data_IF_628077747075
#
_entry.id   IF_628077747075
#
_cell.length_a   1.000
_cell.length_b   1.000
_cell.length_c   1.000
_cell.angle_alpha   90.00
_cell.angle_beta   90.00
_cell.angle_gamma   90.00
#
_symmetry.space_group_name_H-M   'P 1'
#
loop_
_entity.id
_entity.type
_entity.pdbx_description
1 polymer ?
#
# COMPACT_ATOMS: atom_id res chain seq x y z
N UNK A 1 9.85 12.69 -5.73
CA UNK A 1 11.01 13.26 -4.60
C UNK A 1 9.86 14.63 -4.53
N UNK A 2 9.73 15.40 -3.32
CA UNK A 2 9.28 16.65 -3.08
C UNK A 2 10.44 17.95 -3.40
N UNK A 3 10.41 18.95 -4.00
CA UNK A 3 11.16 20.52 -3.77
C UNK A 3 12.19 19.57 -3.35
N UNK A 4 12.43 19.81 -1.92
CA UNK A 4 13.43 19.56 -1.53
C UNK A 4 14.81 18.12 -1.22
N UNK A 5 13.98 17.48 -2.47
CA UNK A 5 14.89 15.87 -2.60
C UNK A 5 14.64 14.82 -1.65
N UNK A 6 13.39 14.91 -0.61
CA UNK A 6 12.96 14.26 0.04
C UNK A 6 12.08 12.97 -0.47
N UNK A 7 12.37 12.09 -0.34
CA UNK A 7 11.48 10.79 -0.58
C UNK A 7 9.92 11.18 -0.76
N UNK A 8 8.90 10.83 -1.17
CA UNK A 8 7.74 12.04 -1.16
C UNK A 8 6.69 10.05 -0.31
N UNK A 9 6.10 10.10 -1.72
CA UNK A 9 5.47 8.22 -1.82
C UNK A 9 6.41 7.12 -2.86
N UNK A 10 6.03 5.45 -2.90
CA UNK A 10 6.63 4.67 -3.24
C UNK A 10 5.54 3.81 -3.26
N UNK A 11 4.92 3.24 -4.44
CA UNK A 11 4.15 2.62 -4.42
C UNK A 11 4.05 0.95 -5.27
N UNK A 12 4.19 0.17 -4.85
CA UNK A 12 4.61 -1.54 -5.15
C UNK A 12 3.52 -2.38 -5.32
N UNK A 13 3.65 -2.87 -6.19
CA UNK A 13 2.41 -4.39 -7.09
C UNK A 13 3.19 -5.38 -7.08
N UNK A 14 2.67 -6.37 -6.69
CA UNK A 14 3.33 -7.97 -7.48
C UNK A 14 2.58 -7.68 -9.04
N UNK A 15 2.93 -8.27 -10.13
CA UNK A 15 2.50 -8.83 -11.37
C UNK A 15 1.46 -10.07 -11.11
N UNK A 16 1.57 -10.93 -10.11
CA UNK A 16 0.97 -12.05 -9.63
C UNK A 16 -0.39 -11.38 -9.20
N UNK A 17 -0.16 -10.40 -7.94
CA UNK A 17 -1.80 -9.72 -7.81
C UNK A 17 -2.12 -8.99 -8.23
N UNK A 18 -1.84 -8.35 -9.90
CA UNK A 18 -2.38 -7.70 -10.76
C UNK A 18 -2.90 -8.71 -10.60
N UNK A 19 -2.58 -9.77 -11.75
CA UNK A 19 -3.40 -10.82 -12.37
C UNK A 19 -4.81 -11.59 -11.47
N UNK A 20 -4.44 -11.67 -9.94
CA UNK A 20 -4.92 -12.57 -9.00
C UNK A 20 -5.74 -12.09 -8.48
N UNK A 21 -6.20 -10.21 -9.13
CA UNK A 21 -7.19 -9.27 -7.83
C UNK A 21 -8.70 -9.31 -8.95
N UNK A 22 -9.00 -9.60 -9.38
CA UNK A 22 -10.04 -10.78 -9.86
C UNK A 22 -10.49 -11.38 -9.01
N UNK A 23 -9.64 -12.25 -8.12
CA UNK A 23 -10.29 -13.42 -7.55
C UNK A 23 -10.76 -13.01 -6.19
N UNK A 24 -10.12 -11.82 -5.70
CA UNK A 24 -10.34 -11.18 -4.17
C UNK A 24 -11.97 -11.20 -4.13
N UNK A 25 -12.41 -10.85 -3.04
CA UNK A 25 -13.29 -10.60 -1.98
C UNK A 25 -13.51 -9.32 -1.27
N UNK A 26 -12.57 -9.53 -0.70
CA UNK A 26 -12.47 -8.98 0.71
C UNK A 26 -11.29 -7.77 0.66
N UNK A 27 -10.91 -7.17 0.39
CA UNK A 27 -9.81 -5.89 0.70
C UNK A 27 -9.83 -5.40 2.55
N UNK A 28 -8.66 -5.55 3.10
CA UNK A 28 -7.72 -5.34 4.04
C UNK A 28 -6.81 -4.03 3.69
N UNK A 29 -7.38 -2.76 4.84
CA UNK A 29 -6.34 -1.93 4.54
C UNK A 29 -5.45 -1.35 5.66
N UNK A 30 -4.36 -1.50 5.86
CA UNK A 30 -3.96 -0.87 6.73
C UNK A 30 -2.91 0.02 7.02
N UNK A 31 -2.02 1.01 7.91
CA UNK A 31 -1.14 1.34 7.82
C UNK A 31 -0.02 1.55 8.95
N UNK A 32 0.77 0.93 8.88
CA UNK A 32 1.66 0.93 10.28
C UNK A 32 3.37 2.16 10.50
N UNK A 33 3.39 2.57 11.28
CA UNK A 33 4.86 3.43 11.49
C UNK A 33 6.33 2.41 10.95
N UNK A 34 6.66 3.32 9.96
CA UNK A 34 8.00 2.99 9.69
C UNK A 34 9.31 3.12 10.69
N UNK A 35 9.46 2.53 11.27
CA UNK A 35 11.13 2.42 12.48
C UNK A 35 12.14 2.34 11.46
N UNK A 36 12.75 3.94 10.66
CA UNK A 36 13.73 3.71 9.87
C UNK A 36 14.00 5.37 9.86
N UNK A 37 15.10 5.55 10.04
CA UNK A 37 15.72 7.12 10.03
C UNK A 37 15.15 8.26 9.16
N UNK A 38 13.42 7.65 8.16
CA UNK A 38 13.21 8.56 7.77
C UNK A 38 12.01 8.61 7.21
N UNK A 39 11.64 7.56 8.75
CA UNK A 39 9.97 7.98 9.02
C UNK A 39 8.66 7.12 8.01
N UNK A 40 7.73 8.06 8.43
CA UNK A 40 6.77 7.47 7.25
C UNK A 40 5.99 6.33 7.44
N UNK A 41 4.75 6.29 6.85
CA UNK A 41 3.75 5.10 6.60
C UNK A 41 3.74 3.87 6.03
N UNK A 42 3.85 2.78 6.32
CA UNK A 42 3.59 1.71 5.29
C UNK A 42 2.07 1.60 5.16
N UNK A 43 1.21 1.87 4.35
CA UNK A 43 0.40 1.56 3.85
C UNK A 43 0.76 0.35 3.03
N UNK A 44 -0.63 -1.11 3.42
CA UNK A 44 -0.62 -2.33 2.86
C UNK A 44 -2.16 -2.44 2.35
N UNK A 45 -2.15 -3.18 1.58
CA UNK A 45 -3.83 -3.16 1.27
C UNK A 45 -3.51 -4.98 0.81
N UNK A 46 -4.69 -6.15 1.11
CA UNK A 46 -4.36 -7.61 1.62
C UNK A 46 -5.84 -7.68 1.06
N UNK A 47 -6.02 -8.89 0.55
CA UNK A 47 -7.45 -9.72 0.73
C UNK A 47 -7.45 -10.70 0.73
N UNK A 48 -8.24 -12.05 1.16
CA UNK A 48 -8.52 -13.37 1.02
C UNK A 48 -8.40 -13.74 0.09
N UNK A 49 -7.66 -15.43 -0.31
CA UNK A 49 -8.12 -15.85 -1.66
C UNK A 49 -8.99 -16.34 -1.23
N UNK A 50 -9.48 -17.89 -2.53
CA UNK A 50 -10.55 -18.93 -2.54
C UNK A 50 -10.33 -19.88 -1.65
N UNK A 51 -9.05 -20.04 -0.87
CA UNK A 51 -8.78 -20.90 0.21
C UNK A 51 -8.81 -19.99 1.65
N UNK A 52 -9.18 -18.98 1.83
CA UNK A 52 -8.79 -17.89 3.21
C UNK A 52 -7.94 -17.79 3.38
N UNK A 53 -6.61 -17.50 2.35
CA UNK A 53 -4.83 -17.14 2.79
C UNK A 53 -5.10 -15.77 2.70
N UNK A 54 -4.40 -15.26 3.31
CA UNK A 54 -3.73 -13.81 2.97
C UNK A 54 -3.26 -13.84 1.99
N UNK A 55 -3.60 -12.91 0.85
CA UNK A 55 -3.06 -12.72 -0.59
C UNK A 55 -2.98 -11.02 -0.37
N UNK A 56 -1.50 -10.46 -1.12
CA UNK A 56 -1.00 -9.30 -0.72
C UNK A 56 -1.40 -8.39 -1.76
N UNK A 57 -1.70 -7.52 -2.03
CA UNK A 57 -1.91 -6.92 -2.92
C UNK A 57 -1.34 -5.66 -3.67
N UNK A 58 -1.30 -4.56 -2.34
CA UNK A 58 -0.27 -3.82 -2.52
C UNK A 58 0.35 -2.96 -1.22
N UNK A 59 1.40 -2.45 -1.64
CA UNK A 59 2.40 -1.39 -0.51
C UNK A 59 2.46 -0.11 -0.79
N UNK A 60 2.58 0.42 -0.07
CA UNK A 60 2.83 2.07 -0.51
C UNK A 60 3.77 2.82 1.52
N UNK A 61 4.57 3.23 0.45
CA UNK A 61 5.25 4.25 1.47
C UNK A 61 5.42 5.78 1.20
N UNK A 62 4.28 6.14 2.37
CA UNK A 62 3.86 7.40 2.44
C UNK A 62 4.62 8.47 3.29
N UNK A 63 4.32 9.42 3.74
CA UNK A 63 5.23 10.72 4.35
C UNK A 63 5.08 10.46 6.05
N UNK A 64 3.04 10.30 5.62
CA UNK A 64 2.31 10.33 6.98
C UNK A 64 0.90 9.86 6.38
N UNK A 65 0.28 9.63 7.87
CA UNK A 65 -0.83 8.66 7.65
C UNK A 65 -1.98 9.96 7.57
N UNK A 66 -2.37 9.89 6.04
CA UNK A 66 -3.32 11.67 6.21
C UNK A 66 -4.32 11.28 5.21
N UNK A 67 -5.06 11.93 5.28
CA UNK A 67 -6.51 11.73 4.00
C UNK A 67 -5.50 12.21 2.68
N UNK A 68 -5.03 13.05 2.41
CA UNK A 68 -3.76 12.85 1.18
C UNK A 68 -3.21 11.58 0.70
N UNK A 69 -2.52 11.04 1.90
CA UNK A 69 -1.87 9.95 1.43
C UNK A 69 -2.49 8.77 1.04
N UNK A 70 -3.90 8.56 1.79
CA UNK A 70 -4.80 7.60 1.97
C UNK A 70 -5.42 8.07 0.38
N UNK A 71 -5.93 8.75 0.25
CA UNK A 71 -6.77 9.35 -1.20
C UNK A 71 -5.49 8.54 -2.31
N UNK A 72 -4.10 9.27 -2.27
CA UNK A 72 -3.02 8.78 -3.42
C UNK A 72 -3.51 7.07 -3.41
N UNK A 73 -2.96 6.46 -2.08
CA UNK A 73 -2.74 5.20 -2.16
C UNK A 73 -4.45 4.51 -2.76
N UNK A 74 -5.51 4.83 -2.66
CA UNK A 74 -6.54 4.02 -3.42
C UNK A 74 -6.65 4.25 -4.77
N UNK A 75 -6.08 5.73 -5.48
CA UNK A 75 -5.84 5.84 -6.97
C UNK A 75 -4.69 5.12 -7.33
N UNK A 76 -4.05 4.42 -6.90
CA UNK A 76 -2.93 3.38 -7.16
C UNK A 76 -2.83 1.35 -7.15
N UNK A 77 -3.64 1.35 -6.41
CA UNK A 77 -4.26 0.06 -5.77
C UNK A 77 -5.31 -0.07 -6.99
#
# INVERSE_FOLDING_TARGET
>A
MDDSGHFKFCFMVFGASIEGWKYCRLIFVDGTFLKCKFGGILLTALSQDGNNQIFPLSFAIVDSENDVSWTWFFEKI
#
